data_IF_500410563464
#
_entry.id   IF_500410563464
#
_cell.length_a   1.000
_cell.length_b   1.000
_cell.length_c   1.000
_cell.angle_alpha   90.00
_cell.angle_beta   90.00
_cell.angle_gamma   90.00
#
_symmetry.space_group_name_H-M   'P 1'
#
loop_
_entity.id
_entity.type
_entity.pdbx_description
1 polymer ?
#
# COMPACT_ATOMS: atom_id res chain seq x y z
N UNK A 1 17.99 -1.70 2.05
CA UNK A 1 17.24 -1.92 0.83
C UNK A 1 16.04 -3.28 1.37
N UNK A 2 16.97 -4.14 1.26
CA UNK A 2 15.53 -5.38 0.98
C UNK A 2 14.55 -5.44 2.31
N UNK A 3 15.15 -4.94 3.67
CA UNK A 3 13.82 -4.67 4.60
C UNK A 3 12.84 -3.73 3.98
N UNK A 4 13.71 -2.65 3.64
CA UNK A 4 11.91 -1.35 2.89
C UNK A 4 11.24 -2.06 1.99
N UNK A 5 12.14 -3.11 1.02
CA UNK A 5 10.90 -3.80 -0.40
C UNK A 5 10.08 -4.95 0.49
N UNK A 6 10.46 -5.43 1.59
CA UNK A 6 9.85 -6.12 2.30
C UNK A 6 8.92 -5.35 3.09
N UNK A 7 9.32 -4.38 3.64
CA UNK A 7 7.79 -3.34 4.32
C UNK A 7 6.97 -3.00 2.62
N UNK A 8 7.08 -2.81 1.96
CA UNK A 8 6.33 -2.36 0.66
C UNK A 8 5.56 -3.34 0.21
N UNK A 9 5.86 -4.79 0.41
CA UNK A 9 5.33 -5.88 -0.01
C UNK A 9 3.89 -6.11 1.63
N UNK A 10 4.60 -6.33 2.47
CA UNK A 10 3.08 -5.78 3.75
C UNK A 10 2.50 -4.25 3.46
N UNK A 11 3.03 -3.60 3.34
CA UNK A 11 1.77 -2.22 2.28
C UNK A 11 0.78 -2.37 1.56
N UNK A 12 1.36 -3.00 0.71
CA UNK A 12 0.28 -3.59 -0.33
C UNK A 12 -0.32 -4.41 -0.07
N UNK A 13 -0.13 -5.56 0.94
CA UNK A 13 -1.28 -6.46 1.59
C UNK A 13 -2.38 -5.91 2.30
N UNK A 14 -1.38 -4.64 2.89
CA UNK A 14 -2.73 -4.09 3.85
C UNK A 14 -3.74 -3.40 3.06
N UNK A 15 -3.36 -2.46 1.69
CA UNK A 15 -3.97 -1.79 1.44
C UNK A 15 -5.26 -2.42 0.52
N UNK A 16 -4.69 -3.94 -0.35
CA UNK A 16 -5.61 -4.60 -0.77
C UNK A 16 -6.38 -5.38 0.01
N UNK A 17 -6.32 -5.32 1.34
CA UNK A 17 -7.49 -6.02 1.96
C UNK A 17 -8.24 -4.70 2.90
N UNK A 18 -8.16 -3.34 2.66
CA UNK A 18 -8.83 -2.54 3.11
C UNK A 18 -10.22 -2.29 3.45
N UNK A 19 -10.80 -1.86 1.74
CA UNK A 19 -12.12 -2.68 1.42
C UNK A 19 -12.89 -3.44 1.74
N UNK A 20 -11.84 -5.04 1.93
CA UNK A 20 -12.37 -6.24 2.10
C UNK A 20 -12.66 -6.20 3.63
N UNK A 21 -12.04 -5.62 4.88
CA UNK A 21 -11.98 -5.47 5.53
C UNK A 21 -13.49 -4.74 6.16
N UNK A 22 -13.75 -3.63 5.13
CA UNK A 22 -14.78 -2.97 5.23
C UNK A 22 -16.23 -3.68 4.78
N UNK A 23 -15.75 -4.80 3.79
CA UNK A 23 -17.29 -5.89 3.20
C UNK A 23 -17.70 -6.67 4.00
N UNK A 24 -16.51 -6.78 5.09
CA UNK A 24 -16.97 -7.81 6.14
C UNK A 24 -17.78 -7.29 7.05
N UNK A 25 -17.95 -6.22 7.51
CA UNK A 25 -18.47 -5.53 8.34
C UNK A 25 -19.99 -5.71 7.82
N UNK A 26 -20.97 -6.26 8.56
CA UNK A 26 -22.08 -6.20 8.90
C UNK A 26 -22.81 -5.26 7.84
N UNK A 27 -23.98 -5.10 6.66
CA UNK A 27 -24.38 -3.72 6.97
C UNK A 27 -25.25 -2.94 7.23
N UNK A 28 -26.03 -3.83 8.50
CA UNK A 28 -26.21 -3.10 9.72
C UNK A 28 -25.47 -2.33 10.55
N UNK A 29 -24.05 -2.47 10.41
CA UNK A 29 -23.04 -2.15 11.42
C UNK A 29 -22.13 -0.75 10.84
N UNK A 30 -22.43 -1.07 9.78
CA UNK A 30 -21.79 0.13 8.52
C UNK A 30 -21.99 1.42 8.78
N UNK A 31 -21.18 2.49 9.35
CA UNK A 31 -21.48 3.61 9.28
C UNK A 31 -20.38 4.32 8.76
N UNK A 32 -20.36 5.89 9.39
CA UNK A 32 -19.82 6.95 8.48
C UNK A 32 -18.17 6.66 9.16
N UNK A 33 -18.98 6.81 11.00
CA UNK A 33 -17.80 6.60 11.99
C UNK A 33 -16.76 5.60 12.03
N UNK A 34 -16.96 4.59 10.90
CA UNK A 34 -16.14 3.22 10.78
C UNK A 34 -15.67 3.29 9.15
N UNK A 35 -16.52 4.01 8.47
CA UNK A 35 -16.06 4.09 6.91
C UNK A 35 -14.39 5.34 6.97
N UNK A 36 -14.50 6.80 7.95
CA UNK A 36 -13.94 7.72 7.53
C UNK A 36 -12.28 7.14 8.28
N UNK A 37 -12.56 6.26 9.35
CA UNK A 37 -10.69 6.03 9.81
C UNK A 37 -10.68 5.09 8.90
N UNK A 38 -11.52 3.92 8.60
CA UNK A 38 -11.01 2.97 7.74
C UNK A 38 -9.84 4.10 6.43
N UNK A 39 -10.81 4.51 5.59
CA UNK A 39 -10.47 5.42 4.50
C UNK A 39 -8.95 6.28 4.94
N UNK A 40 -9.08 7.16 6.05
CA UNK A 40 -7.81 7.59 6.52
C UNK A 40 -6.60 6.91 6.30
N UNK A 41 -7.08 5.28 7.33
CA UNK A 41 -6.27 4.59 7.92
C UNK A 41 -5.31 3.93 6.41
N UNK A 42 -6.03 3.82 5.40
CA UNK A 42 -6.13 3.35 3.97
C UNK A 42 -4.91 4.55 3.23
N UNK A 43 -5.44 5.62 3.28
CA UNK A 43 -4.49 6.99 2.77
C UNK A 43 -3.40 7.65 3.69
N UNK A 44 -3.02 6.50 5.15
CA UNK A 44 -1.93 6.84 5.63
C UNK A 44 -0.90 6.06 5.46
N UNK A 45 -1.42 4.78 4.76
CA UNK A 45 -0.77 3.54 4.16
C UNK A 45 0.03 3.73 2.62
N UNK A 46 -1.02 4.32 2.09
CA UNK A 46 -0.44 5.09 1.00
C UNK A 46 0.76 5.75 1.12
N UNK A 47 0.27 6.85 1.73
CA UNK A 47 1.30 7.91 1.68
C UNK A 47 2.51 7.68 2.14
N UNK A 48 2.78 6.66 2.83
CA UNK A 48 4.12 5.75 3.78
C UNK A 48 4.17 5.03 2.75
N UNK A 49 4.19 3.98 1.66
CA UNK A 49 4.32 3.86 0.58
C UNK A 49 5.18 4.48 -0.12
N UNK A 50 4.95 5.54 -0.54
CA UNK A 50 5.15 6.41 -1.54
C UNK A 50 6.64 6.96 -0.87
N UNK A 51 6.31 7.25 0.19
CA UNK A 51 7.46 7.92 0.90
C UNK A 51 8.55 6.83 0.93
N UNK A 52 8.23 5.76 1.76
CA UNK A 52 9.36 4.56 1.34
C UNK A 52 9.97 4.16 -0.09
N UNK A 53 9.40 4.60 -1.08
CA UNK A 53 9.79 4.25 -2.53
C UNK A 53 10.94 5.04 -3.02
N UNK A 54 10.15 6.59 -2.80
CA UNK A 54 10.97 7.44 -3.03
C UNK A 54 12.55 7.57 -2.37
N UNK A 55 12.40 7.18 -0.85
CA UNK A 55 13.53 6.93 -0.05
C UNK A 55 14.62 5.46 -0.77
N UNK A 56 13.81 4.49 -1.11
CA UNK A 56 14.47 3.44 -2.06
C UNK A 56 14.90 4.32 -3.41
N UNK A 57 14.04 4.88 -4.14
CA UNK A 57 14.74 5.26 -5.60
C UNK A 57 16.15 5.98 -5.33
N UNK A 58 15.96 6.86 -4.16
CA UNK A 58 17.26 8.35 -3.79
C UNK A 58 18.05 7.28 -3.21
N UNK A 59 18.40 6.72 -2.12
CA UNK A 59 19.23 5.73 -1.62
C UNK A 59 20.05 4.82 -2.40
N UNK A 60 19.05 4.04 -2.94
CA UNK A 60 19.67 2.34 -2.86
C UNK A 60 19.12 2.07 -4.87
N UNK A 61 19.20 3.13 -5.46
CA UNK A 61 18.30 2.90 -7.55
C UNK A 61 19.58 1.90 -8.21
N UNK A 62 20.92 1.83 -7.78
CA UNK A 62 21.69 1.36 -8.43
C UNK A 62 21.54 -0.12 -8.08
N UNK A 63 21.25 -0.64 -7.20
CA UNK A 63 21.10 -2.09 -6.76
C UNK A 63 19.41 -2.30 -6.97
N UNK A 64 18.59 -1.58 -6.86
CA UNK A 64 17.19 -1.40 -6.70
C UNK A 64 16.41 -1.90 -8.10
N UNK A 65 17.56 -1.36 -9.34
CA UNK A 65 16.81 -1.34 -10.47
C UNK A 65 17.15 -3.24 -11.02
N UNK A 66 18.20 -3.89 -10.20
CA UNK A 66 17.75 -5.26 -10.76
C UNK A 66 17.11 -6.04 -10.19
N UNK A 67 15.94 -5.62 -9.03
CA UNK A 67 15.41 -5.96 -8.02
C UNK A 67 13.91 -6.35 -8.78
N UNK A 68 13.13 -7.64 -8.33
CA UNK A 68 11.58 -7.80 -9.11
C UNK A 68 10.84 -6.84 -8.52
N UNK A 69 10.61 -5.35 -7.34
CA UNK A 69 10.71 -4.61 -7.32
C UNK A 69 10.54 -3.74 -8.59
N UNK A 70 11.41 -3.19 -9.30
CA UNK A 70 11.42 -2.53 -10.14
C UNK A 70 10.73 -3.19 -11.40
N UNK A 71 11.74 -4.17 -11.85
CA UNK A 71 11.56 -5.58 -12.94
C UNK A 71 10.21 -5.69 -13.35
N UNK A 72 9.05 -5.78 -12.18
CA UNK A 72 7.67 -6.33 -12.06
C UNK A 72 6.80 -5.35 -12.09
N UNK A 73 7.47 -3.99 -12.31
CA UNK A 73 6.74 -2.75 -12.21
C UNK A 73 5.57 -2.88 -11.12
N UNK A 74 6.06 -3.18 -9.87
CA UNK A 74 5.53 -3.43 -8.47
C UNK A 74 4.63 -2.27 -7.89
N UNK A 75 5.32 -0.99 -7.82
CA UNK A 75 4.56 0.47 -7.63
C UNK A 75 3.22 0.40 -8.15
N UNK A 76 3.03 0.54 -9.82
CA UNK A 76 2.24 0.62 -10.32
C UNK A 76 0.88 -0.51 -10.05
N UNK A 77 1.70 -1.82 -9.65
CA UNK A 77 0.51 -3.04 -8.96
C UNK A 77 0.04 -2.62 -7.54
N UNK A 78 0.81 -1.76 -6.97
CA UNK A 78 0.24 -1.27 -5.39
C UNK A 78 -0.76 -0.04 -6.02
N UNK A 79 -0.31 0.64 -6.83
CA UNK A 79 -1.07 1.77 -7.11
C UNK A 79 -2.56 1.53 -7.74
N UNK A 80 -2.67 0.81 -8.37
CA UNK A 80 -4.19 -0.16 -8.70
C UNK A 80 -5.12 -0.80 -7.60
N UNK A 81 -3.85 -1.41 -7.10
CA UNK A 81 -4.66 -1.69 -5.44
C UNK A 81 -5.28 -0.74 -4.67
N UNK A 82 -4.52 0.32 -4.71
CA UNK A 82 -5.18 1.74 -3.94
C UNK A 82 -5.91 2.75 -4.32
N UNK A 83 -6.23 2.48 -5.78
CA UNK A 83 -7.27 3.13 -6.68
C UNK A 83 -8.60 2.38 -6.37
N UNK A 84 -8.38 1.01 -6.92
CA UNK A 84 -9.30 -0.10 -6.72
C UNK A 84 -10.11 -0.08 -5.52
N UNK A 85 -10.00 0.34 -4.54
CA UNK A 85 -10.70 0.02 -2.91
C UNK A 85 -12.03 0.25 -2.91
#
# INVERSE_FOLDING_TARGET
MEALISTQRDLHRRIARSYENLRKVRAAKLSVALVQPAMTNLESKWNKFEAQHEHLQLTFAKGLAETDYITSDYVSTVELAYLEQ
#
